data_IF_065496230209
#
_entry.id   IF_065496230209
#
_cell.length_a   1.000
_cell.length_b   1.000
_cell.length_c   1.000
_cell.angle_alpha   90.00
_cell.angle_beta   90.00
_cell.angle_gamma   90.00
#
_symmetry.space_group_name_H-M   'P 1'
#
loop_
_entity.id
_entity.type
_entity.pdbx_description
1 polymer ?
#
# COMPACT_ATOMS: atom_id res chain seq x y z
N UNK A 1 19.89 17.45 -8.21
CA UNK A 1 18.82 16.14 -7.48
C UNK A 1 17.93 16.50 -7.49
N UNK A 2 17.12 16.58 -8.80
CA UNK A 2 15.72 16.82 -8.68
C UNK A 2 14.68 15.80 -8.55
N UNK A 3 14.55 15.91 -7.34
CA UNK A 3 13.52 14.49 -7.31
C UNK A 3 11.87 14.30 -7.96
N UNK A 4 11.76 13.47 -8.79
CA UNK A 4 10.39 13.56 -9.67
C UNK A 4 9.42 13.55 -8.63
N UNK A 5 8.52 14.41 -8.64
CA UNK A 5 6.98 13.83 -8.30
C UNK A 5 6.45 12.71 -8.96
N UNK A 6 6.47 11.57 -8.63
CA UNK A 6 5.80 10.55 -9.57
C UNK A 6 4.33 10.62 -9.13
N UNK A 7 3.48 10.98 -9.35
CA UNK A 7 1.99 11.10 -9.64
C UNK A 7 1.96 9.95 -10.05
N UNK A 8 0.36 9.11 -9.64
CA UNK A 8 0.28 7.98 -9.55
C UNK A 8 0.20 7.53 -11.37
N UNK A 9 1.11 7.56 -12.17
CA UNK A 9 1.09 7.36 -13.33
C UNK A 9 1.64 5.76 -14.05
N UNK A 10 2.13 4.74 -12.97
CA UNK A 10 2.37 3.51 -13.16
C UNK A 10 0.83 2.88 -13.56
N UNK A 11 0.33 2.51 -14.34
CA UNK A 11 -0.54 1.86 -14.81
C UNK A 11 -1.77 0.89 -13.88
N UNK A 12 -1.98 1.41 -13.13
CA UNK A 12 -3.04 1.07 -12.01
C UNK A 12 -3.89 1.62 -11.63
N UNK A 13 -5.04 1.78 -12.00
CA UNK A 13 -6.65 2.72 -11.76
C UNK A 13 -7.34 2.33 -10.61
N UNK A 14 -6.89 3.12 -9.11
CA UNK A 14 -7.51 2.69 -7.85
C UNK A 14 -8.75 2.56 -8.15
N UNK A 15 -9.40 1.43 -7.16
CA UNK A 15 -10.69 1.51 -7.45
C UNK A 15 -11.26 2.95 -6.06
N UNK A 16 -12.37 4.05 -6.92
CA UNK A 16 -12.40 5.19 -5.69
C UNK A 16 -12.55 4.45 -4.13
N UNK A 17 -13.46 3.44 -4.04
CA UNK A 17 -13.42 2.84 -2.95
C UNK A 17 -12.56 2.33 -1.94
N UNK A 18 -11.56 2.70 -2.65
CA UNK A 18 -9.92 2.41 -1.76
C UNK A 18 -9.17 3.98 -1.37
N UNK A 19 -9.93 4.65 -1.96
CA UNK A 19 -9.28 6.46 -1.35
C UNK A 19 -10.31 7.23 -1.28
N UNK A 20 -11.99 6.67 -0.75
CA UNK A 20 -12.69 7.38 -1.03
C UNK A 20 -12.32 8.93 0.18
N UNK A 21 -11.85 8.94 0.90
CA UNK A 21 -11.19 10.09 1.63
C UNK A 21 -10.35 11.01 1.75
N UNK A 22 -9.76 10.67 0.53
CA UNK A 22 -8.41 11.47 -0.15
C UNK A 22 -8.59 12.24 -1.46
N UNK A 23 -8.28 13.05 -1.83
CA UNK A 23 -7.81 13.65 -3.02
C UNK A 23 -6.92 12.53 -3.79
N UNK A 24 -7.24 12.01 -4.86
CA UNK A 24 -6.02 10.98 -5.76
C UNK A 24 -4.52 12.00 -6.13
N UNK A 25 -5.35 13.68 -6.73
CA UNK A 25 -4.29 14.07 -7.56
C UNK A 25 -3.30 14.89 -6.22
N UNK A 26 -3.49 14.06 -4.95
CA UNK A 26 -2.24 14.70 -3.34
C UNK A 26 -1.69 13.66 -3.26
N UNK A 27 -2.48 12.33 -4.01
CA UNK A 27 -1.62 11.27 -3.40
C UNK A 27 -0.19 11.15 -4.00
N UNK A 28 0.93 10.88 -3.07
CA UNK A 28 1.94 10.18 -3.71
C UNK A 28 2.73 9.11 -3.14
N UNK A 29 3.00 8.38 -3.96
CA UNK A 29 3.40 7.09 -3.98
C UNK A 29 4.41 6.45 -2.87
N UNK A 30 5.76 7.81 -2.84
CA UNK A 30 6.53 7.67 -1.91
C UNK A 30 6.05 8.20 -0.46
N UNK A 31 5.37 9.75 -0.33
CA UNK A 31 5.59 10.40 0.44
C UNK A 31 4.16 9.85 1.59
N UNK A 32 2.95 8.61 1.07
CA UNK A 32 1.88 8.50 1.52
C UNK A 32 2.28 6.90 1.68
N UNK A 33 3.63 6.44 1.76
CA UNK A 33 3.43 4.95 1.26
C UNK A 33 2.80 4.36 2.34
N UNK A 34 3.29 4.45 3.84
CA UNK A 34 2.47 3.78 4.67
C UNK A 34 1.00 3.80 4.49
N UNK A 35 0.22 4.64 4.70
CA UNK A 35 -0.99 5.27 4.33
C UNK A 35 -1.81 3.86 3.30
N UNK A 36 -0.92 4.12 1.92
CA UNK A 36 -1.38 2.90 0.77
C UNK A 36 -1.20 1.96 1.47
N UNK A 37 -0.22 1.39 1.70
CA UNK A 37 0.15 -0.08 1.96
C UNK A 37 -0.92 -0.72 3.04
N UNK A 38 -1.23 0.20 4.05
CA UNK A 38 -2.31 0.15 4.94
C UNK A 38 -3.35 -0.17 4.31
N UNK A 39 -3.44 0.59 3.05
CA UNK A 39 -5.26 0.30 2.98
C UNK A 39 -5.59 -0.20 1.29
N UNK A 40 -4.07 -0.64 1.04
CA UNK A 40 -4.44 -1.69 0.06
C UNK A 40 -4.41 -3.16 0.92
N UNK A 41 -3.99 -3.70 2.33
CA UNK A 41 -3.54 -4.68 2.75
C UNK A 41 -4.79 -4.79 3.76
N UNK A 42 -5.76 -3.48 4.21
CA UNK A 42 -6.73 -3.89 4.68
C UNK A 42 -8.23 -4.01 3.56
N UNK A 43 -7.84 -3.52 2.51
CA UNK A 43 -9.37 -3.56 1.25
C UNK A 43 -9.01 -3.80 0.20
N UNK A 44 -7.91 -3.91 -0.61
CA UNK A 44 -7.38 -4.28 -1.64
C UNK A 44 -7.63 -5.67 -2.17
N UNK A 45 -7.87 -5.60 -3.61
CA UNK A 45 -8.04 -6.95 -4.23
C UNK A 45 -7.15 -6.97 -4.86
N UNK A 46 -6.87 -8.59 -5.59
CA UNK A 46 -5.79 -9.01 -6.27
C UNK A 46 -5.10 -8.18 -7.20
N UNK A 47 -5.67 -7.35 -7.57
CA UNK A 47 -5.05 -6.10 -8.84
C UNK A 47 -4.11 -5.16 -7.85
N UNK A 48 -4.46 -4.33 -6.76
CA UNK A 48 -3.46 -3.72 -5.89
C UNK A 48 -3.15 -4.37 -5.08
N UNK A 49 -3.29 -5.66 -4.76
CA UNK A 49 -2.07 -6.06 -3.78
C UNK A 49 -1.17 -6.93 -4.85
N UNK A 50 -1.34 -7.39 -6.03
CA UNK A 50 -0.14 -6.99 -6.94
C UNK A 50 0.84 -6.02 -6.86
N UNK A 51 -0.08 -5.55 -7.44
CA UNK A 51 0.27 -3.59 -7.46
C UNK A 51 1.51 -3.40 -6.52
N UNK A 52 1.00 -3.20 -5.58
CA UNK A 52 1.54 -3.71 -3.86
C UNK A 52 2.69 -4.09 -3.58
N UNK A 53 3.05 -5.33 -3.99
CA UNK A 53 4.28 -6.25 -4.28
C UNK A 53 5.58 -5.68 -5.24
N UNK A 54 4.98 -5.19 -6.39
CA UNK A 54 5.46 -4.77 -7.29
C UNK A 54 5.84 -3.36 -7.07
N UNK A 55 5.54 -2.36 -6.36
CA UNK A 55 5.64 -1.06 -5.62
C UNK A 55 6.56 -0.67 -4.41
N UNK A 56 6.69 -1.96 -3.56
CA UNK A 56 7.22 -1.12 -2.20
C UNK A 56 8.35 -3.01 -1.58
N UNK A 57 9.05 -2.38 -1.58
CA UNK A 57 10.21 -3.50 -1.11
C UNK A 57 9.50 -4.41 0.16
N UNK A 58 9.85 -5.91 0.68
CA UNK A 58 9.34 -6.34 1.86
C UNK A 58 9.81 -5.94 2.65
N UNK A 59 11.13 -5.32 3.38
CA UNK A 59 11.20 -4.42 4.47
C UNK A 59 10.11 -3.37 4.70
N UNK A 60 9.87 -3.14 3.92
CA UNK A 60 8.96 -1.76 3.98
C UNK A 60 7.57 -2.31 4.65
N UNK A 61 7.15 -3.33 3.67
CA UNK A 61 5.49 -3.90 3.66
C UNK A 61 5.60 -4.39 5.13
N UNK A 62 7.10 -5.38 5.79
CA UNK A 62 6.99 -5.56 6.98
C UNK A 62 6.69 -4.83 7.95
N UNK A 63 7.41 -3.23 7.67
CA UNK A 63 7.48 -2.60 9.07
C UNK A 63 6.07 -1.89 8.99
N UNK A 64 5.28 -1.89 7.90
CA UNK A 64 4.11 -1.20 7.92
C UNK A 64 3.42 -2.15 8.72
N UNK A 65 2.95 -3.66 8.43
CA UNK A 65 2.54 -4.89 8.74
C UNK A 65 2.28 -4.96 10.31
N UNK A 66 3.59 -4.70 10.45
CA UNK A 66 3.95 -5.30 12.22
C UNK A 66 4.06 -3.59 12.73
N UNK A 67 4.07 -2.33 12.41
CA UNK A 67 3.66 -1.35 12.97
C UNK A 67 2.42 -0.73 13.32
N UNK A 68 1.81 -0.37 12.28
CA UNK A 68 0.24 0.03 12.00
C UNK A 68 -0.60 -0.59 12.89
N UNK A 69 -1.59 0.34 13.75
CA UNK A 69 -2.32 0.73 14.13
C UNK A 69 -3.90 0.98 14.03
N UNK A 70 -3.91 0.65 12.22
CA UNK A 70 -4.56 1.16 11.78
C UNK A 70 -5.39 -0.55 10.85
N UNK A 71 -4.37 -1.18 10.88
CA UNK A 71 -4.87 -2.94 10.41
C UNK A 71 -5.19 -3.74 11.72
N UNK A 72 -6.69 -4.12 10.93
CA UNK A 72 -7.07 -5.26 11.63
C UNK A 72 -6.07 -6.74 12.33
N UNK A 73 -6.24 -6.91 13.45
CA UNK A 73 -5.57 -8.20 14.06
C UNK A 73 -5.50 -9.24 12.68
N UNK A 74 -6.77 -9.64 11.99
CA UNK A 74 -6.60 -10.74 10.59
C UNK A 74 -5.98 -10.20 9.88
N UNK A 75 -5.90 -9.38 9.54
CA UNK A 75 -4.86 -8.90 8.53
C UNK A 75 -3.67 -8.72 8.96
N UNK A 76 -3.14 -8.28 9.85
CA UNK A 76 -1.75 -8.56 10.34
C UNK A 76 -1.29 -9.86 9.89
N UNK A 77 -2.04 -10.86 11.01
CA UNK A 77 -1.71 -12.12 10.64
C UNK A 77 -1.92 -12.45 9.02
N UNK A 78 -2.66 -12.49 8.64
CA UNK A 78 -2.34 -12.58 6.76
C UNK A 78 -1.37 -12.59 6.62
N UNK A 79 -1.07 -10.83 6.77
CA UNK A 79 0.72 -10.36 6.02
C UNK A 79 1.90 -10.93 6.61
N UNK A 80 1.93 -10.91 7.69
CA UNK A 80 2.80 -11.59 8.53
C UNK A 80 3.42 -13.09 8.28
N UNK A 81 2.01 -13.68 8.15
CA UNK A 81 2.18 -15.21 6.92
C UNK A 81 3.11 -15.10 5.44
N UNK A 82 2.01 -13.98 5.12
CA UNK A 82 2.18 -14.10 3.03
C UNK A 82 3.86 -13.53 3.44
N UNK A 83 4.64 -12.66 4.15
CA UNK A 83 5.61 -11.49 3.89
C UNK A 83 6.71 -12.95 4.89
N UNK A 84 6.64 -13.87 5.37
CA UNK A 84 7.71 -14.62 5.82
C UNK A 84 8.06 -15.86 4.34
N UNK A 85 7.19 -16.01 3.72
CA UNK A 85 7.47 -16.98 3.02
C UNK A 85 7.80 -16.89 1.71
N UNK A 86 8.03 -15.75 0.95
CA UNK A 86 8.59 -14.55 -0.03
C UNK A 86 9.50 -14.52 0.05
#
# INVERSE_FOLDING_TARGET
MGQQNQKISNGVNFRPSLFWDIDPKTLNIKKHAAYIIERIMELGRDKEVKWLWQTYDKPQLKKVADSSRALSPRTKTLWSLLLKNK
#
